data_IF_550705550441
#
_entry.id   IF_550705550441
#
_cell.length_a   1.000
_cell.length_b   1.000
_cell.length_c   1.000
_cell.angle_alpha   90.00
_cell.angle_beta   90.00
_cell.angle_gamma   90.00
#
_symmetry.space_group_name_H-M   'P 1'
#
loop_
_entity.id
_entity.type
_entity.pdbx_description
1 polymer ?
#
# COMPACT_ATOMS: atom_id res chain seq x y z
N UNK A 1 -2.17 -18.88 -21.88
CA UNK A 1 -2.74 -17.65 -21.55
C UNK A 1 -2.52 -16.52 -21.63
N UNK A 2 -2.79 -15.88 -23.06
CA UNK A 2 -2.46 -14.91 -23.98
C UNK A 2 -3.62 -13.70 -24.25
N UNK A 3 -4.21 -13.34 -23.54
CA UNK A 3 -5.30 -12.18 -23.51
C UNK A 3 -4.45 -11.33 -23.80
N UNK A 4 -3.18 -10.73 -24.02
CA UNK A 4 -2.83 -9.43 -25.40
C UNK A 4 -2.48 -10.37 -26.19
N UNK A 5 -2.42 -11.39 -26.83
CA UNK A 5 -2.44 -11.66 -27.97
C UNK A 5 -3.51 -11.89 -29.55
N UNK A 6 -4.94 -11.97 -28.99
CA UNK A 6 -5.92 -11.53 -29.10
C UNK A 6 -6.43 -10.12 -29.35
N UNK A 7 -5.47 -9.26 -28.96
CA UNK A 7 -5.63 -7.67 -29.21
C UNK A 7 -4.58 -7.18 -30.30
N UNK A 8 -3.81 -8.03 -30.98
CA UNK A 8 -2.98 -7.56 -32.00
C UNK A 8 -3.58 -8.12 -33.32
N UNK A 9 -4.60 -7.84 -34.05
CA UNK A 9 -4.91 -8.52 -35.15
C UNK A 9 -4.13 -8.60 -36.31
N UNK A 10 -4.22 -10.13 -36.79
CA UNK A 10 -2.90 -10.53 -37.96
C UNK A 10 -2.88 -9.43 -39.33
N UNK A 11 -4.12 -8.32 -39.48
CA UNK A 11 -3.49 -7.47 -40.47
C UNK A 11 -3.15 -6.27 -39.93
N UNK A 12 -2.03 -5.98 -39.03
CA UNK A 12 -2.21 -4.83 -38.34
C UNK A 12 -2.33 -3.62 -38.37
N UNK A 13 -4.14 -4.23 -38.98
CA UNK A 13 -4.70 -2.85 -38.80
C UNK A 13 -5.68 -3.03 -37.59
N UNK A 14 -5.56 -2.16 -36.25
CA UNK A 14 -6.07 -2.43 -35.08
C UNK A 14 -7.34 -1.76 -35.73
N UNK A 15 -8.43 -2.71 -35.21
CA UNK A 15 -9.69 -2.85 -35.46
C UNK A 15 -10.24 -1.27 -34.43
N UNK A 16 -11.12 -0.69 -35.45
CA UNK A 16 -11.76 0.91 -34.99
C UNK A 16 -11.86 1.05 -33.54
N UNK A 17 -12.81 -0.08 -33.44
CA UNK A 17 -13.34 -0.33 -31.76
C UNK A 17 -12.00 -0.16 -30.51
N UNK A 18 -10.86 -0.60 -31.10
CA UNK A 18 -9.76 -1.07 -30.31
C UNK A 18 -9.25 0.36 -29.73
N UNK A 19 -9.41 1.41 -30.39
CA UNK A 19 -9.00 2.56 -29.71
C UNK A 19 -9.70 2.82 -28.69
N UNK A 20 -10.99 2.77 -29.31
CA UNK A 20 -12.36 3.31 -28.03
C UNK A 20 -11.92 2.72 -26.77
N UNK A 21 -11.42 0.84 -26.92
CA UNK A 21 -11.31 0.65 -25.60
C UNK A 21 -10.34 0.74 -25.06
N UNK A 22 -9.58 1.32 -25.60
CA UNK A 22 -8.19 1.33 -25.04
C UNK A 22 -7.78 3.16 -24.04
N UNK A 23 -9.07 3.87 -25.09
CA UNK A 23 -9.41 5.08 -24.07
C UNK A 23 -10.05 4.66 -23.01
N UNK A 24 -10.89 4.20 -23.00
CA UNK A 24 -11.66 3.70 -21.97
C UNK A 24 -11.15 3.15 -20.51
N UNK A 25 -10.40 2.24 -21.18
CA UNK A 25 -9.38 1.68 -20.22
C UNK A 25 -8.09 2.26 -19.37
N UNK A 26 -7.70 3.43 -20.27
CA UNK A 26 -6.70 4.08 -19.49
C UNK A 26 -7.33 5.04 -18.93
N UNK A 27 -8.64 5.89 -18.93
CA UNK A 27 -9.36 6.73 -17.71
C UNK A 27 -9.49 5.83 -17.01
N UNK A 28 -10.34 4.57 -16.79
CA UNK A 28 -11.02 3.59 -15.71
C UNK A 28 -9.27 3.66 -15.04
N UNK A 29 -8.37 3.03 -15.16
CA UNK A 29 -7.07 2.65 -14.50
C UNK A 29 -6.75 4.27 -14.00
N UNK A 30 -6.71 5.23 -14.35
CA UNK A 30 -6.30 6.55 -14.33
C UNK A 30 -6.73 6.88 -12.74
N UNK A 31 -8.06 6.58 -13.23
CA UNK A 31 -8.86 7.33 -12.35
C UNK A 31 -8.50 6.12 -10.86
N UNK A 32 -9.03 4.69 -11.35
CA UNK A 32 -8.45 3.67 -10.17
C UNK A 32 -7.36 3.96 -9.34
N UNK A 33 -6.48 4.28 -9.75
CA UNK A 33 -4.70 4.90 -9.35
C UNK A 33 -5.07 6.14 -8.20
N UNK A 34 -5.98 6.76 -9.06
CA UNK A 34 -6.46 8.05 -8.55
C UNK A 34 -6.53 8.20 -7.08
N UNK A 35 -8.00 7.01 -7.34
CA UNK A 35 -9.08 6.89 -5.97
C UNK A 35 -7.98 5.68 -4.56
N UNK A 36 -7.42 5.05 -5.28
CA UNK A 36 -6.24 4.32 -4.20
C UNK A 36 -5.50 4.76 -3.93
N UNK A 37 -4.38 5.79 -4.36
CA UNK A 37 -4.00 6.70 -4.18
C UNK A 37 -4.65 7.41 -2.58
N UNK A 38 -5.56 8.46 -2.79
CA UNK A 38 -6.04 9.28 -2.18
C UNK A 38 -6.61 8.79 -0.93
N UNK A 39 -7.28 7.33 -0.81
CA UNK A 39 -7.59 6.41 0.04
C UNK A 39 -6.65 6.25 0.87
N UNK A 40 -4.89 5.69 0.21
CA UNK A 40 -4.45 5.26 1.51
C UNK A 40 -3.55 6.74 1.90
N UNK A 41 -3.61 7.74 1.41
CA UNK A 41 -3.12 9.05 1.53
C UNK A 41 -4.06 9.49 2.96
N UNK A 42 -5.19 9.44 2.91
CA UNK A 42 -6.69 10.12 3.85
C UNK A 42 -6.87 8.72 4.95
N UNK A 43 -6.33 7.49 4.62
CA UNK A 43 -6.03 6.85 5.96
C UNK A 43 -4.87 6.96 6.54
N UNK A 44 -3.68 7.51 5.94
CA UNK A 44 -2.43 8.25 6.10
C UNK A 44 -2.11 9.17 7.63
N UNK A 45 -3.38 10.09 6.39
CA UNK A 45 -3.71 11.13 7.61
C UNK A 45 -4.95 11.40 8.60
N UNK A 46 -5.38 10.93 8.76
CA UNK A 46 -6.37 10.03 9.92
C UNK A 46 -5.59 9.00 11.11
N UNK A 47 -4.78 8.47 10.77
CA UNK A 47 -3.45 7.97 11.75
C UNK A 47 -3.11 9.01 12.76
N UNK A 48 -3.61 8.74 14.26
CA UNK A 48 -2.77 9.65 15.11
C UNK A 48 -0.83 9.26 15.22
N UNK A 49 -0.74 10.42 14.57
CA UNK A 49 0.67 10.33 14.28
C UNK A 49 1.11 11.86 15.22
N UNK A 50 1.94 11.81 15.65
CA UNK A 50 2.76 12.67 16.86
C UNK A 50 3.46 13.57 15.77
N UNK A 51 4.38 13.27 15.20
CA UNK A 51 5.38 13.79 14.23
C UNK A 51 5.22 12.87 12.73
N UNK A 52 5.02 13.61 11.53
CA UNK A 52 4.71 13.58 10.39
C UNK A 52 5.01 14.36 8.91
N UNK A 53 5.61 13.53 8.00
CA UNK A 53 5.81 14.23 7.12
C UNK A 53 5.63 13.86 5.62
N UNK A 54 5.03 14.72 4.85
CA UNK A 54 3.99 14.45 3.71
C UNK A 54 5.02 15.21 2.31
N UNK A 55 5.58 14.55 1.86
CA UNK A 55 6.61 15.27 0.54
C UNK A 55 5.29 15.54 -0.56
N UNK A 56 5.31 16.76 -0.79
CA UNK A 56 4.26 17.63 -1.70
C UNK A 56 4.73 17.27 -2.63
N UNK A 57 5.79 17.44 -2.95
CA UNK A 57 6.23 17.48 -4.95
C UNK A 57 5.98 15.95 -4.83
N UNK A 58 6.03 14.76 -4.70
CA UNK A 58 5.84 13.54 -5.05
C UNK A 58 4.17 13.84 -4.87
N UNK A 59 3.76 13.96 -3.99
CA UNK A 59 2.28 13.72 -3.76
C UNK A 59 1.39 14.80 -5.30
N UNK A 60 1.93 15.67 -5.31
CA UNK A 60 1.48 16.89 -6.59
C UNK A 60 1.77 16.10 -7.63
N UNK A 61 3.26 15.51 -8.45
CA UNK A 61 3.74 14.70 -9.16
C UNK A 61 2.37 13.57 -9.48
N UNK A 62 1.87 12.72 -8.61
CA UNK A 62 1.18 11.33 -8.68
C UNK A 62 -0.21 11.93 -9.43
N UNK A 63 -0.68 13.29 -8.21
CA UNK A 63 -2.25 13.95 -8.87
C UNK A 63 -1.95 14.38 -10.56
N UNK A 64 -0.69 14.88 -10.39
CA UNK A 64 -0.77 15.77 -12.14
C UNK A 64 -0.69 14.93 -13.38
N UNK A 65 0.42 13.59 -12.78
CA UNK A 65 0.27 12.58 -13.64
C UNK A 65 -0.84 11.77 -13.96
N UNK A 66 -2.23 11.53 -12.89
CA UNK A 66 -2.96 10.68 -12.71
C UNK A 66 -4.11 11.51 -14.04
N UNK A 67 -4.17 12.87 -13.64
CA UNK A 67 -4.97 13.79 -14.13
C UNK A 67 -4.46 14.33 -15.44
N UNK A 68 -3.78 13.70 -16.02
CA UNK A 68 -3.11 13.94 -17.47
C UNK A 68 -3.37 12.64 -17.89
N UNK A 69 -3.00 11.32 -17.62
CA UNK A 69 -3.56 10.08 -18.10
C UNK A 69 -5.47 10.15 -18.33
N UNK A 70 -5.98 10.79 -17.35
CA UNK A 70 -7.37 11.03 -17.36
C UNK A 70 -7.85 11.83 -18.57
N UNK A 71 -7.07 13.34 -18.98
CA UNK A 71 -7.47 13.79 -20.01
C UNK A 71 -7.14 13.41 -21.01
N UNK A 72 -5.75 12.51 -21.61
CA UNK A 72 -5.23 11.98 -22.92
C UNK A 72 -6.62 10.78 -22.99
N UNK A 73 -6.51 9.97 -22.05
CA UNK A 73 -7.72 9.03 -22.25
C UNK A 73 -8.69 9.38 -22.80
N UNK A 74 -10.10 10.60 -22.33
CA UNK A 74 -10.74 11.48 -22.40
C UNK A 74 -10.56 11.97 -23.74
N UNK A 75 -9.38 12.75 -24.40
CA UNK A 75 -9.22 13.00 -25.50
C UNK A 75 -9.57 11.37 -26.44
N UNK A 76 -8.67 10.62 -26.54
CA UNK A 76 -8.85 8.96 -27.26
C UNK A 76 -10.12 8.79 -27.37
N UNK A 77 -11.08 9.23 -26.20
CA UNK A 77 -12.52 8.99 -26.65
C UNK A 77 -13.37 9.77 -27.60
N UNK A 78 -12.67 11.31 -27.42
CA UNK A 78 -13.45 12.25 -27.88
C UNK A 78 -13.11 12.79 -29.35
N UNK A 79 -11.88 12.31 -29.82
CA UNK A 79 -11.20 12.09 -31.12
C UNK A 79 -11.92 11.08 -31.51
N UNK A 80 -12.20 9.64 -31.75
CA UNK A 80 -12.79 8.39 -31.68
C UNK A 80 -13.94 8.59 -32.00
N UNK A 81 -14.73 9.12 -31.28
CA UNK A 81 -15.97 9.79 -31.65
C UNK A 81 -16.22 10.72 -32.26
N UNK A 82 -15.64 11.71 -32.24
CA UNK A 82 -15.95 12.92 -33.85
C UNK A 82 -14.64 13.05 -34.87
N UNK A 83 -14.32 11.34 -35.16
CA UNK A 83 -13.20 11.32 -36.29
C UNK A 83 -13.82 12.04 -37.49
N UNK A 84 -14.63 11.59 -37.79
CA UNK A 84 -15.29 12.20 -39.01
C UNK A 84 -15.79 13.72 -38.82
N UNK A 85 -15.87 14.31 -38.19
CA UNK A 85 -15.87 15.67 -37.90
C UNK A 85 -14.25 16.85 -37.70
N UNK A 86 -13.56 15.70 -36.93
CA UNK A 86 -12.28 16.57 -36.89
C UNK A 86 -11.37 16.25 -38.59
N UNK A 87 -11.39 14.81 -38.85
CA UNK A 87 -10.48 14.77 -39.92
C UNK A 87 -11.04 14.51 -41.64
N UNK A 88 -12.40 14.30 -41.69
CA UNK A 88 -13.14 14.48 -42.70
C UNK A 88 -13.64 13.60 -42.76
N UNK A 89 -15.15 13.56 -44.19
CA UNK A 89 -15.47 12.32 -44.49
C UNK A 89 -14.36 11.33 -44.95
N UNK A 90 -13.42 11.54 -45.76
CA UNK A 90 -12.46 11.29 -47.01
C UNK A 90 -11.59 9.85 -46.40
N UNK A 91 -12.58 8.29 -46.97
CA UNK A 91 -11.28 7.07 -46.70
C UNK A 91 -10.09 7.27 -46.61
N UNK A 92 -9.10 8.03 -47.06
CA UNK A 92 -7.79 8.10 -47.31
C UNK A 92 -7.15 9.04 -45.57
N UNK A 93 -7.94 9.75 -44.98
CA UNK A 93 -8.20 10.46 -43.72
C UNK A 93 -8.15 9.29 -42.69
N UNK A 94 -8.92 8.53 -42.74
CA UNK A 94 -9.41 7.46 -41.60
C UNK A 94 -8.07 6.70 -41.44
N UNK A 95 -6.77 6.45 -41.93
CA UNK A 95 -5.73 5.59 -41.56
C UNK A 95 -5.14 7.00 -40.88
N UNK A 96 -4.94 8.22 -41.36
CA UNK A 96 -3.94 9.30 -40.22
C UNK A 96 -5.37 9.54 -39.13
N UNK A 97 -6.59 9.25 -39.54
CA UNK A 97 -7.26 9.66 -37.82
C UNK A 97 -6.66 8.49 -36.88
N UNK A 98 -6.35 7.16 -37.51
CA UNK A 98 -6.43 6.00 -36.49
C UNK A 98 -4.75 6.04 -36.07
N UNK A 99 -4.38 6.99 -37.14
CA UNK A 99 -2.71 6.52 -36.32
C UNK A 99 -2.46 8.21 -35.40
N UNK A 100 -3.01 9.21 -36.04
CA UNK A 100 -3.27 10.19 -34.80
C UNK A 100 -3.44 8.92 -33.23
N UNK A 101 -4.59 9.20 -33.14
CA UNK A 101 -5.60 8.57 -32.11
C UNK A 101 -4.91 7.49 -31.54
N UNK A 102 -4.07 6.32 -32.09
CA UNK A 102 -3.13 5.53 -31.38
C UNK A 102 -2.04 5.82 -30.87
N UNK A 103 -1.26 6.32 -31.91
CA UNK A 103 0.22 6.88 -31.87
C UNK A 103 0.57 7.74 -31.18
N UNK A 104 -0.57 8.99 -31.23
CA UNK A 104 0.21 9.85 -30.86
C UNK A 104 -0.77 10.42 -29.27
N UNK A 105 -1.73 9.69 -29.24
CA UNK A 105 -2.78 9.80 -27.85
C UNK A 105 -2.27 8.67 -26.94
N UNK A 106 -3.10 7.35 -27.71
CA UNK A 106 -3.41 6.17 -26.93
C UNK A 106 -1.62 5.62 -26.48
N UNK A 107 -1.25 5.33 -27.14
CA UNK A 107 0.37 4.89 -26.22
C UNK A 107 0.81 5.75 -25.53
N UNK A 108 1.06 6.93 -25.28
CA UNK A 108 1.55 8.16 -24.56
C UNK A 108 0.75 8.00 -23.19
N UNK A 109 -0.62 8.24 -23.90
CA UNK A 109 -1.58 7.85 -22.19
C UNK A 109 -1.28 6.86 -21.75
N UNK A 110 -0.86 5.73 -22.11
CA UNK A 110 -0.72 4.10 -21.71
C UNK A 110 0.97 4.22 -20.86
N UNK A 111 1.88 4.81 -21.54
CA UNK A 111 2.99 4.83 -21.39
C UNK A 111 3.19 6.12 -19.48
N UNK A 112 1.83 6.94 -19.94
CA UNK A 112 1.88 7.85 -18.55
C UNK A 112 1.03 6.68 -17.44
N UNK A 113 0.20 6.41 -17.59
CA UNK A 113 -0.24 5.33 -16.79
C UNK A 113 0.68 4.15 -15.87
N UNK A 114 1.63 3.80 -17.00
CA UNK A 114 2.37 2.69 -16.29
C UNK A 114 3.45 3.11 -15.74
N UNK A 115 4.06 4.43 -16.44
CA UNK A 115 5.03 5.10 -15.36
C UNK A 115 4.42 5.76 -13.59
N UNK A 116 3.27 6.08 -13.99
CA UNK A 116 2.39 6.16 -12.55
C UNK A 116 2.59 5.41 -12.03
N UNK A 117 2.02 4.03 -12.24
CA UNK A 117 1.82 2.75 -11.85
C UNK A 117 3.22 2.38 -10.84
N UNK A 118 4.01 2.23 -11.56
CA UNK A 118 5.69 2.45 -11.45
C UNK A 118 5.97 3.08 -9.92
N UNK A 119 6.03 4.18 -10.33
CA UNK A 119 6.23 5.41 -9.01
C UNK A 119 5.28 4.89 -7.80
N UNK A 120 4.53 4.48 -7.97
CA UNK A 120 3.21 4.19 -6.77
C UNK A 120 3.93 3.12 -6.32
N UNK A 121 4.26 2.22 -7.08
CA UNK A 121 4.72 1.12 -6.53
C UNK A 121 6.46 0.85 -5.56
N UNK A 122 7.31 1.71 -6.33
CA UNK A 122 8.72 1.95 -5.86
C UNK A 122 8.71 3.33 -4.94
N UNK A 123 8.25 4.08 -4.92
CA UNK A 123 8.31 4.96 -4.25
C UNK A 123 7.19 5.30 -3.03
N UNK A 124 6.31 4.41 -2.85
CA UNK A 124 5.23 4.52 -2.37
C UNK A 124 6.24 5.00 -0.52
N UNK A 125 7.12 4.59 0.18
CA UNK A 125 7.41 4.74 1.18
C UNK A 125 8.39 5.98 1.12
N UNK A 126 8.15 7.23 0.24
CA UNK A 126 8.28 8.12 0.17
C UNK A 126 7.77 9.46 0.22
N UNK A 127 6.23 8.97 0.02
CA UNK A 127 5.32 9.63 0.15
C UNK A 127 4.95 10.15 1.38
N UNK A 128 5.22 9.71 2.67
CA UNK A 128 4.45 10.10 3.79
C UNK A 128 5.39 9.01 4.86
N UNK A 129 5.57 10.08 6.06
CA UNK A 129 6.75 8.78 7.02
C UNK A 129 5.73 9.33 8.64
N UNK A 130 5.63 8.70 9.17
CA UNK A 130 5.45 9.13 10.61
C UNK A 130 5.66 8.52 12.16
N UNK A 131 5.43 9.28 12.87
CA UNK A 131 5.74 8.16 14.12
C UNK A 131 4.47 8.66 14.88
N UNK A 132 4.22 7.35 15.14
CA UNK A 132 2.70 7.17 16.18
C UNK A 132 3.36 6.53 17.54
N UNK A 133 2.52 6.24 18.77
CA UNK A 133 2.87 5.82 19.70
C UNK A 133 3.42 4.43 19.70
N UNK A 134 3.28 3.96 19.04
CA UNK A 134 4.21 2.22 18.71
C UNK A 134 4.21 1.92 17.97
N UNK A 135 4.55 2.55 16.84
CA UNK A 135 4.62 2.34 15.23
C UNK A 135 5.35 3.55 14.54
N UNK A 136 5.84 3.35 13.90
CA UNK A 136 6.25 3.75 12.65
C UNK A 136 5.32 3.43 11.65
N UNK A 137 4.54 4.44 10.62
CA UNK A 137 3.96 4.67 9.44
C UNK A 137 4.21 5.15 8.07
N UNK A 138 4.45 4.29 7.50
CA UNK A 138 4.69 4.59 5.97
C UNK A 138 2.68 4.72 5.31
N UNK A 139 3.06 5.32 4.25
CA UNK A 139 1.58 5.16 3.52
C UNK A 139 1.88 3.80 2.65
N UNK A 140 0.97 2.63 3.27
CA UNK A 140 0.36 1.60 3.03
C UNK A 140 1.16 0.73 3.70
N UNK A 141 2.27 0.99 4.80
CA UNK A 141 3.33 0.27 5.34
C UNK A 141 2.70 0.90 6.95
N UNK A 142 3.02 -0.45 8.15
CA UNK A 142 3.17 0.05 9.19
C UNK A 142 3.89 -0.65 10.00
N UNK A 143 5.00 -0.09 10.49
CA UNK A 143 6.17 -0.91 11.28
C UNK A 143 6.46 -0.14 12.65
N UNK A 144 5.54 -1.67 13.70
CA UNK A 144 5.74 -1.62 15.10
C UNK A 144 7.19 -1.55 15.77
N UNK A 145 6.97 -0.22 16.67
CA UNK A 145 8.65 -0.33 17.08
C UNK A 145 9.34 -1.02 17.93
N UNK A 146 8.67 -2.34 17.97
CA UNK A 146 9.17 -3.75 18.44
C UNK A 146 9.76 -4.44 17.72
N UNK A 147 9.60 -3.99 16.35
CA UNK A 147 10.65 -4.67 15.22
C UNK A 147 11.47 -3.95 14.95
N UNK A 148 11.95 -3.03 15.39
CA UNK A 148 13.03 -2.33 14.58
C UNK A 148 14.12 -2.84 15.90
N UNK A 149 15.02 -3.02 15.13
CA UNK A 149 16.10 -3.61 15.48
C UNK A 149 17.12 -2.48 16.09
N UNK A 150 17.61 -1.61 15.08
CA UNK A 150 18.56 -0.27 15.16
C UNK A 150 18.04 0.44 14.08
N UNK A 151 18.57 1.51 14.48
CA UNK A 151 18.66 2.95 13.64
C UNK A 151 19.88 3.59 13.34
N UNK A 152 20.71 3.33 12.29
CA UNK A 152 22.08 3.42 11.74
C UNK A 152 21.94 5.22 10.94
N UNK A 153 22.98 5.82 11.79
CA UNK A 153 23.78 7.15 10.94
C UNK A 153 24.81 6.57 10.23
N UNK A 154 25.00 6.27 8.63
CA UNK A 154 26.56 5.95 7.91
C UNK A 154 26.79 7.23 7.63
N UNK A 155 27.66 7.87 7.82
CA UNK A 155 28.31 8.76 7.39
C UNK A 155 28.88 8.40 6.39
N UNK A 156 29.20 7.35 6.04
CA UNK A 156 30.44 7.50 4.97
C UNK A 156 29.48 7.18 3.56
N UNK A 157 28.42 6.36 3.86
CA UNK A 157 27.15 6.40 2.54
C UNK A 157 26.20 7.16 2.81
N UNK A 158 25.96 8.27 3.39
CA UNK A 158 25.38 9.10 3.42
C UNK A 158 24.05 8.82 3.33
N UNK A 159 23.31 7.64 4.33
CA UNK A 159 22.29 6.69 4.76
C UNK A 159 21.87 6.60 5.76
N UNK A 160 20.57 6.98 6.20
CA UNK A 160 19.63 6.62 7.47
C UNK A 160 19.09 5.36 7.32
N UNK A 161 19.30 4.27 8.02
CA UNK A 161 18.94 3.18 7.87
C UNK A 161 18.35 2.68 9.22
N UNK A 162 16.85 2.27 8.60
CA UNK A 162 15.98 1.90 10.14
C UNK A 162 16.20 0.12 9.37
N UNK A 163 16.65 -0.62 10.73
CA UNK A 163 17.25 -1.99 10.57
C UNK A 163 15.69 -2.82 11.52
N UNK A 164 14.95 -3.69 10.47
CA UNK A 164 13.81 -4.59 11.31
C UNK A 164 13.77 -5.86 11.11
N UNK A 165 12.86 -6.24 11.88
CA UNK A 165 12.53 -8.01 11.78
C UNK A 165 11.44 -8.27 10.86
N UNK A 166 11.53 -8.86 9.83
CA UNK A 166 10.80 -9.59 8.94
C UNK A 166 10.67 -10.78 9.45
N UNK A 167 9.32 -11.31 10.08
CA UNK A 167 9.09 -12.63 10.57
C UNK A 167 9.81 -13.14 11.63
N UNK A 168 10.45 -14.31 11.48
CA UNK A 168 11.47 -14.90 12.92
C UNK A 168 12.65 -14.85 12.21
N UNK A 169 13.23 -14.72 10.89
CA UNK A 169 14.25 -15.05 10.97
C UNK A 169 15.20 -14.05 9.85
N UNK A 170 14.59 -13.53 9.17
CA UNK A 170 15.08 -12.31 7.90
C UNK A 170 14.67 -11.03 9.15
N UNK A 171 15.96 -10.13 8.82
CA UNK A 171 15.99 -8.86 8.73
C UNK A 171 15.94 -8.11 7.10
N UNK A 172 15.03 -7.08 7.53
CA UNK A 172 15.21 -6.06 6.32
C UNK A 172 15.49 -4.38 6.71
N UNK A 173 16.00 -3.71 5.74
CA UNK A 173 16.38 -2.52 5.97
C UNK A 173 15.40 -1.34 5.35
N UNK A 174 15.28 -0.40 6.01
CA UNK A 174 15.04 1.28 5.01
C UNK A 174 15.67 1.93 4.94
N UNK A 175 16.38 2.46 4.01
CA UNK A 175 17.19 2.97 3.70
C UNK A 175 16.31 4.68 3.21
N UNK A 176 17.20 4.99 3.73
CA UNK A 176 16.78 6.93 3.11
C UNK A 176 18.18 7.83 2.89
N UNK A 177 18.27 8.30 2.31
CA UNK A 177 19.10 9.20 1.95
C UNK A 177 19.06 10.51 3.11
N UNK A 178 20.26 10.26 3.69
CA UNK A 178 20.69 11.52 4.47
C UNK A 178 20.23 12.48 4.52
N UNK A 179 20.82 13.30 3.10
CA UNK A 179 20.77 14.29 2.27
C UNK A 179 18.93 14.83 2.19
N UNK A 180 17.95 13.68 2.24
CA UNK A 180 16.78 13.87 1.59
C UNK A 180 15.98 14.52 3.00
N UNK A 181 14.99 15.55 2.69
CA UNK A 181 14.10 15.69 4.11
C UNK A 181 13.50 14.79 4.81
N UNK A 182 13.04 13.65 3.86
CA UNK A 182 12.64 12.44 5.16
C UNK A 182 13.63 11.40 5.95
N UNK A 183 15.11 11.61 5.33
CA UNK A 183 16.07 11.11 6.08
C UNK A 183 16.68 11.87 7.02
N UNK A 184 16.33 13.52 6.65
CA UNK A 184 16.66 14.32 8.18
C UNK A 184 15.29 14.06 9.28
N UNK A 185 14.46 14.12 8.97
CA UNK A 185 13.19 13.58 9.54
C UNK A 185 13.51 12.50 10.37
N UNK A 186 13.90 11.03 9.93
CA UNK A 186 13.74 10.03 10.51
C UNK A 186 14.80 10.29 11.25
N UNK A 187 15.58 10.79 11.48
CA UNK A 187 17.12 10.83 12.46
C UNK A 187 16.78 11.62 13.44
N UNK A 188 15.93 12.88 13.04
CA UNK A 188 15.59 13.69 13.92
C UNK A 188 14.70 13.58 15.22
N UNK A 189 13.69 12.21 14.73
CA UNK A 189 12.76 11.45 15.37
C UNK A 189 12.95 9.97 15.79
N UNK A 190 14.10 9.27 14.98
CA UNK A 190 14.33 8.19 15.73
C UNK A 190 14.22 8.02 17.59
N UNK A 191 14.81 8.77 18.23
CA UNK A 191 14.23 8.72 20.09
C UNK A 191 12.83 8.54 19.77
N UNK A 192 12.05 8.89 19.24
CA UNK A 192 10.53 8.50 19.18
C UNK A 192 10.42 7.01 19.36
N UNK A 193 11.36 6.12 18.47
CA UNK A 193 11.55 4.51 18.25
C UNK A 193 11.69 3.75 19.40
N UNK A 194 12.14 4.60 20.63
CA UNK A 194 13.09 4.18 21.78
C UNK A 194 14.08 3.21 21.99
N UNK A 195 14.80 3.46 20.56
CA UNK A 195 16.31 3.25 19.92
C UNK A 195 17.42 4.30 19.83
N UNK A 196 18.41 4.29 20.34
CA UNK A 196 19.80 5.23 20.11
C UNK A 196 20.11 5.09 18.86
N UNK A 197 20.44 6.12 17.82
CA UNK A 197 21.04 6.20 16.75
C UNK A 197 22.49 5.69 16.73
N UNK A 198 22.91 4.49 16.24
CA UNK A 198 24.03 4.12 15.57
C UNK A 198 24.94 4.94 14.93
N UNK A 199 25.97 5.70 14.89
CA UNK A 199 27.09 6.06 14.54
C UNK A 199 28.23 5.20 13.43
N UNK A 200 27.64 4.22 12.75
CA UNK A 200 28.35 2.97 12.74
C UNK A 200 28.14 2.90 10.77
N UNK A 201 28.92 2.35 10.04
CA UNK A 201 28.43 2.03 9.04
C UNK A 201 27.73 0.76 9.03
N UNK A 202 26.53 0.38 8.23
CA UNK A 202 25.24 -0.31 8.20
C UNK A 202 25.81 -1.66 7.85
N UNK A 203 26.89 -2.18 7.29
CA UNK A 203 27.65 -2.86 7.01
C UNK A 203 28.37 -4.31 8.25
N UNK A 204 28.59 -3.16 9.33
CA UNK A 204 29.23 -3.62 10.46
C UNK A 204 27.82 -4.19 11.44
N UNK A 205 27.13 -3.39 11.80
CA UNK A 205 26.12 -3.32 12.39
C UNK A 205 24.59 -4.51 11.78
N UNK A 206 24.46 -5.06 10.56
CA UNK A 206 23.74 -5.62 10.11
C UNK A 206 24.67 -7.37 10.56
N UNK A 207 25.97 -7.32 10.45
CA UNK A 207 26.64 -8.66 10.65
C UNK A 207 26.49 -8.58 12.45
N UNK A 208 26.45 -7.68 13.03
CA UNK A 208 27.01 -7.79 14.54
C UNK A 208 24.81 -8.65 14.77
N UNK A 209 24.16 -7.70 14.11
CA UNK A 209 22.45 -8.20 14.03
C UNK A 209 22.74 -9.90 13.16
N UNK A 210 23.03 -10.36 12.83
CA UNK A 210 22.91 -11.37 11.92
C UNK A 210 23.81 -12.26 13.03
N UNK A 211 24.79 -12.31 13.41
CA UNK A 211 25.95 -12.77 14.51
C UNK A 211 25.06 -13.38 15.56
N UNK A 212 23.94 -11.85 16.37
CA UNK A 212 23.43 -12.31 17.92
C UNK A 212 22.00 -13.07 17.02
N UNK A 213 21.40 -13.00 16.08
CA UNK A 213 20.04 -13.82 15.44
C UNK A 213 20.97 -15.45 15.16
N UNK A 214 21.72 -15.54 15.00
CA UNK A 214 22.41 -16.88 14.96
C UNK A 214 22.21 -17.44 16.03
N UNK A 215 23.04 -16.86 17.30
CA UNK A 215 23.17 -17.43 18.57
C UNK A 215 22.00 -17.37 19.15
N UNK A 216 21.09 -16.53 19.23
CA UNK A 216 19.32 -17.01 20.00
C UNK A 216 18.75 -18.49 19.22
N UNK A 217 19.24 -17.88 17.99
CA UNK A 217 18.49 -19.39 17.62
C UNK A 217 19.31 -20.85 17.78
N UNK A 218 20.61 -20.54 18.07
CA UNK A 218 20.82 -22.07 18.58
C UNK A 218 20.69 -22.52 19.92
N UNK A 219 20.68 -21.09 20.65
CA UNK A 219 20.31 -21.34 22.39
C UNK A 219 18.98 -21.70 22.23
N UNK A 220 18.05 -21.12 21.25
CA UNK A 220 16.47 -21.59 21.53
C UNK A 220 16.48 -22.94 21.31
N UNK A 221 16.52 -23.41 22.30
CA UNK A 221 16.34 -25.16 22.58
C UNK A 221 15.00 -25.68 21.80
N UNK A 222 15.44 -26.94 21.09
CA UNK A 222 14.12 -27.43 20.31
C UNK A 222 13.14 -27.83 20.73
N UNK A 223 11.87 -27.02 20.94
CA UNK A 223 10.62 -27.23 21.40
C UNK A 223 10.16 -28.40 21.52
N UNK A 224 11.05 -29.69 20.81
CA UNK A 224 10.48 -31.09 20.14
C UNK A 224 10.81 -32.33 21.18
N UNK A 225 11.09 -31.93 22.19
CA UNK A 225 10.96 -33.22 23.31
C UNK A 225 9.69 -33.07 24.62
N UNK A 226 9.46 -31.85 24.94
CA UNK A 226 8.32 -31.74 26.01
C UNK A 226 7.20 -32.01 25.59
N UNK A 227 6.89 -31.55 24.22
CA UNK A 227 5.25 -32.00 23.39
C UNK A 227 5.40 -33.30 22.99
N UNK A 228 6.42 -33.84 23.29
CA UNK A 228 6.14 -35.49 22.42
C UNK A 228 5.67 -36.24 23.30
N UNK A 229 6.16 -35.32 24.63
CA UNK A 229 5.72 -36.73 26.12
C UNK A 229 4.66 -35.98 26.66
N UNK A 230 3.96 -34.97 26.07
CA UNK A 230 2.94 -34.25 26.65
C UNK A 230 1.46 -34.97 26.02
N UNK A 231 1.72 -35.09 24.47
CA UNK A 231 1.22 -35.63 23.59
C UNK A 231 0.88 -37.17 23.45
N UNK A 232 1.78 -37.52 24.27
CA UNK A 232 1.88 -39.27 24.30
C UNK A 232 1.17 -39.65 25.58
N UNK A 233 1.14 -39.29 26.72
CA UNK A 233 0.55 -39.13 28.48
C UNK A 233 -1.14 -39.11 27.60
N UNK A 234 -1.39 -38.06 26.80
CA UNK A 234 -2.75 -37.85 26.62
C UNK A 234 -3.47 -38.92 25.61
N UNK A 235 -2.64 -39.48 24.66
CA UNK A 235 -3.20 -40.20 23.42
C UNK A 235 -3.71 -41.69 24.99
N UNK A 236 -3.20 -41.62 25.61
CA UNK A 236 -3.47 -42.63 26.41
C UNK A 236 -4.74 -42.80 27.70
N UNK A 237 -4.42 -42.07 27.92
CA UNK A 237 -6.17 -41.26 28.57
C UNK A 237 -7.15 -41.17 28.04
N UNK A 238 -7.06 -41.12 26.18
CA UNK A 238 -8.36 -41.12 25.44
C UNK A 238 -8.72 -42.32 25.13
N UNK A 239 -7.91 -43.31 24.77
CA UNK A 239 -8.46 -44.89 24.86
C UNK A 239 -8.94 -45.67 25.71
N UNK A 240 -8.71 -45.09 26.85
CA UNK A 240 -9.94 -45.40 28.40
C UNK A 240 -11.25 -45.00 27.94
N UNK A 241 -11.52 -43.81 27.69
CA UNK A 241 -12.70 -43.56 27.73
C UNK A 241 -13.70 -43.73 26.81
N UNK A 242 -13.34 -44.42 25.76
CA UNK A 242 -14.38 -44.54 24.85
C UNK A 242 -14.70 -45.83 25.07
N UNK A 243 -15.22 -46.73 25.81
CA UNK A 243 -16.01 -48.09 26.07
C UNK A 243 -17.24 -47.98 26.72
N UNK A 244 -18.08 -46.62 26.96
CA UNK A 244 -19.28 -46.45 27.36
C UNK A 244 -19.91 -46.26 26.42
N UNK A 245 -21.16 -47.10 26.52
CA UNK A 245 -22.01 -46.75 25.39
C UNK A 245 -23.08 -45.04 25.68
N UNK A 246 -23.14 -44.92 24.46
CA UNK A 246 -24.18 -43.52 23.78
C UNK A 246 -25.58 -43.62 23.98
N UNK A 247 -26.04 -42.37 24.74
CA UNK A 247 -27.34 -42.14 24.99
C UNK A 247 -27.97 -41.77 24.39
N UNK A 248 -29.24 -41.92 24.03
CA UNK A 248 -30.17 -41.96 22.43
C UNK A 248 -30.84 -40.53 22.90
N UNK A 249 -31.16 -39.85 21.75
CA UNK A 249 -31.19 -38.74 21.33
C UNK A 249 -32.49 -38.02 21.82
N UNK A 250 -32.99 -36.84 22.37
CA UNK A 250 -34.13 -36.03 22.34
C UNK A 250 -34.26 -35.19 21.12
N UNK A 251 -35.39 -34.42 20.57
CA UNK A 251 -35.24 -33.35 19.63
C UNK A 251 -35.92 -32.01 20.13
N UNK A 252 -34.48 -31.24 20.41
CA UNK A 252 -35.31 -30.06 20.90
C UNK A 252 -36.00 -29.19 19.75
N UNK A 253 -36.92 -28.54 20.09
CA UNK A 253 -37.82 -27.13 19.45
C UNK A 253 -37.16 -26.08 19.14
N UNK A 254 -37.21 -25.04 17.80
CA UNK A 254 -36.84 -24.09 17.64
C UNK A 254 -37.49 -22.88 18.67
N UNK A 255 -37.18 -21.92 19.62
CA UNK A 255 -37.74 -20.77 19.45
C UNK A 255 -37.49 -19.61 18.47
N UNK A 256 -38.44 -19.16 18.25
CA UNK A 256 -38.97 -17.46 17.42
C UNK A 256 -38.20 -16.22 17.89
N UNK A 257 -37.75 -15.80 17.05
CA UNK A 257 -37.42 -14.50 17.30
C UNK A 257 -38.29 -13.53 18.01
N UNK A 258 -37.83 -12.80 19.21
CA UNK A 258 -38.86 -11.40 19.94
C UNK A 258 -37.76 -10.28 19.33
N UNK A 259 -38.96 -9.42 18.78
CA UNK A 259 -38.51 -8.43 18.39
C UNK A 259 -38.45 -7.34 19.72
N UNK A 260 -37.12 -6.53 20.21
CA UNK A 260 -37.41 -5.23 20.84
C UNK A 260 -35.70 -4.50 20.40
N UNK A 261 -35.83 -3.29 19.92
CA UNK A 261 -36.65 -2.20 20.20
C UNK A 261 -35.67 -1.57 21.26
N UNK A 262 -34.69 -0.81 21.21
CA UNK A 262 -34.10 0.27 21.46
C UNK A 262 -33.47 1.25 20.33
N UNK A 263 -33.90 2.55 21.00
CA UNK A 263 -33.65 4.08 20.44
C UNK A 263 -32.80 4.53 21.09
N UNK A 264 -31.61 5.04 20.50
CA UNK A 264 -30.55 6.03 21.43
C UNK A 264 -30.70 7.49 20.56
N UNK A 265 -29.99 7.96 21.36
CA UNK A 265 -30.35 9.43 21.25
C UNK A 265 -29.72 10.29 20.34
N UNK A 266 -30.16 11.69 19.50
CA UNK A 266 -29.51 12.47 19.31
C UNK A 266 -28.44 13.24 20.11
N UNK A 267 -27.19 13.73 19.99
CA UNK A 267 -26.42 15.12 20.27
C UNK A 267 -26.86 16.04 19.91
N UNK A 268 -27.09 16.65 21.02
CA UNK A 268 -27.26 17.85 21.18
C UNK A 268 -25.44 19.03 20.08
N UNK A 269 -26.40 20.07 19.43
CA UNK A 269 -25.00 20.34 18.38
C UNK A 269 -24.08 21.89 19.73
N UNK A 270 -22.88 21.93 20.12
CA UNK A 270 -22.11 22.51 21.31
C UNK A 270 -21.86 24.29 20.16
N UNK A 271 -22.27 25.20 20.94
CA UNK A 271 -22.27 26.39 20.09
C UNK A 271 -20.65 26.75 20.23
N UNK A 272 -20.07 27.33 19.18
CA UNK A 272 -19.00 27.74 19.10
C UNK A 272 -19.03 29.27 19.45
N UNK A 273 -17.78 29.79 20.32
CA UNK A 273 -17.64 30.94 20.57
C UNK A 273 -17.04 31.35 20.14
N UNK A 274 -17.60 33.25 20.29
CA UNK A 274 -17.38 34.03 19.15
C UNK A 274 -16.13 34.95 19.14
N UNK A 275 -15.20 35.10 17.81
CA UNK A 275 -14.02 36.06 17.95
C UNK A 275 -14.25 37.53 18.40
N UNK A 276 -13.05 37.23 19.38
CA UNK A 276 -12.78 38.99 19.91
C UNK A 276 -12.15 39.66 19.03
N UNK A 277 -12.20 41.16 18.59
CA UNK A 277 -12.35 41.79 18.12
C UNK A 277 -10.83 42.07 18.68
N UNK A 278 -9.73 41.98 18.22
CA UNK A 278 -8.57 43.16 18.57
C UNK A 278 -8.49 43.88 17.84
N UNK A 279 -8.84 45.43 18.19
CA UNK A 279 -8.67 46.59 18.32
C UNK A 279 -7.14 46.81 18.11
N UNK A 280 -6.09 46.85 16.97
CA UNK A 280 -5.08 48.25 16.56
C UNK A 280 -4.90 48.51 15.23
#
# INVERSE_FOLDING_TARGET
>A
MNLFASFIPESGILDNNSALVLGVVIVAISAFLLGMFLYYFYKFKKSNLKEFYVNKYLFSTIISLTTLGIIIGSLVIVFFTNARAIFGPDDLKADLANNVIIYAMAFPGLAVVISTFTILLIWTHLFGVGFSENRFEMIGENLPYSKIVAVVDDEEAKKAVIIYRQGRTKFRTLVFKKTSVVGLFVLSNAKLTGHDVILEKVSKVLDDVDAANTQMLANAKPLTEEVKVEVALNQEVSKKAEAEPKPEKKPVSKPKPSVQGETSEKPKPIKKPKPEKNED
#
